data_IF_904215388345
#
_entry.id   IF_904215388345
#
_cell.length_a   1.000
_cell.length_b   1.000
_cell.length_c   1.000
_cell.angle_alpha   90.00
_cell.angle_beta   90.00
_cell.angle_gamma   90.00
#
_symmetry.space_group_name_H-M   'P 1'
#
loop_
_entity.id
_entity.type
_entity.pdbx_description
1 polymer ?
#
# COMPACT_ATOMS: atom_id res chain seq x y z
N UNK A 1 -5.23 -1.35 32.77
CA UNK A 1 -5.87 -1.13 31.10
C UNK A 1 -4.68 -0.97 30.23
N UNK A 2 -4.66 -2.21 29.19
CA UNK A 2 -3.75 -2.14 28.23
C UNK A 2 -4.22 -0.98 27.23
N UNK A 3 -2.98 0.23 26.94
CA UNK A 3 -3.41 1.13 26.15
C UNK A 3 -4.43 0.30 24.63
N UNK A 4 -5.18 0.95 24.47
CA UNK A 4 -5.60 0.46 22.75
C UNK A 4 -4.06 0.56 21.86
N UNK A 5 -4.08 -0.60 21.31
CA UNK A 5 -2.63 0.15 20.28
C UNK A 5 -3.88 0.20 19.48
N UNK A 6 -4.21 1.27 19.13
CA UNK A 6 -4.78 2.17 17.94
C UNK A 6 -3.59 1.65 17.08
N UNK A 7 -4.41 0.75 15.75
CA UNK A 7 -3.84 0.81 14.66
C UNK A 7 -3.68 2.00 14.02
N UNK A 8 -2.16 2.13 14.06
CA UNK A 8 -1.45 3.07 12.91
C UNK A 8 -1.97 3.21 11.67
N UNK A 9 -2.71 3.99 11.12
CA UNK A 9 -2.63 4.20 9.97
C UNK A 9 -2.49 5.36 9.23
N UNK A 10 -1.49 5.34 8.00
CA UNK A 10 -1.04 6.79 7.95
C UNK A 10 -2.36 7.33 6.56
N UNK A 11 -2.46 7.99 6.40
CA UNK A 11 -3.42 9.20 6.00
C UNK A 11 -2.84 8.80 4.30
N UNK A 12 -4.58 8.76 3.00
CA UNK A 12 -4.03 8.60 2.05
C UNK A 12 -3.27 9.96 1.31
N UNK A 13 -2.75 11.09 1.21
CA UNK A 13 -1.81 11.54 1.58
C UNK A 13 -0.29 11.12 1.82
N UNK A 14 0.01 10.61 2.42
CA UNK A 14 1.41 10.24 2.52
C UNK A 14 1.91 8.84 1.60
N UNK A 15 0.68 8.17 1.13
CA UNK A 15 0.77 7.41 -0.23
C UNK A 15 0.93 7.89 -1.42
N UNK A 16 0.04 9.34 -1.72
CA UNK A 16 -0.03 10.27 -2.82
C UNK A 16 1.37 10.49 -2.98
N UNK A 17 2.25 11.15 -1.74
CA UNK A 17 3.76 11.66 -1.73
C UNK A 17 4.52 10.25 -2.24
N UNK A 18 4.01 9.46 -2.78
CA UNK A 18 5.06 8.53 -3.18
C UNK A 18 4.67 8.33 -4.66
N UNK A 19 3.34 8.82 -5.44
CA UNK A 19 2.99 8.25 -6.58
C UNK A 19 1.99 7.32 -6.27
N UNK A 20 1.25 6.60 -5.23
CA UNK A 20 0.33 6.11 -5.17
C UNK A 20 -1.47 6.61 -5.00
N UNK A 21 -2.22 6.10 -5.79
CA UNK A 21 -3.46 7.08 -5.98
C UNK A 21 -3.96 6.19 -4.20
N UNK A 22 -4.92 7.39 -4.26
CA UNK A 22 -5.72 7.80 -3.19
C UNK A 22 -6.69 6.23 -3.06
N UNK A 23 -7.05 6.06 -4.53
CA UNK A 23 -8.47 4.67 -4.14
C UNK A 23 -7.05 3.27 -4.09
N UNK A 24 -5.95 3.29 -3.73
CA UNK A 24 -5.21 2.08 -3.73
C UNK A 24 -4.58 2.24 -2.48
N UNK A 25 -4.80 3.17 -1.52
CA UNK A 25 -4.60 3.11 -0.18
C UNK A 25 -5.87 2.16 0.45
N UNK A 26 -6.73 2.03 0.43
CA UNK A 26 -7.67 1.18 1.09
C UNK A 26 -7.41 -0.54 0.70
N UNK A 27 -6.65 -0.40 -0.41
CA UNK A 27 -6.63 -1.78 -0.84
C UNK A 27 -5.30 -2.15 -0.24
N UNK A 28 -4.14 -1.10 -0.31
CA UNK A 28 -2.86 -1.52 0.33
C UNK A 28 -3.12 -1.72 2.16
N UNK A 29 -3.86 -0.99 2.84
CA UNK A 29 -4.39 -0.98 3.80
C UNK A 29 -4.84 -2.93 4.44
N UNK A 30 -5.70 -3.25 3.40
CA UNK A 30 -6.39 -4.46 3.42
C UNK A 30 -5.95 -5.15 3.37
N UNK A 31 -4.45 -5.37 2.21
CA UNK A 31 -3.58 -6.19 2.36
C UNK A 31 -2.87 -6.21 3.66
N UNK A 32 -2.93 -5.71 4.29
CA UNK A 32 -1.98 -5.69 5.89
C UNK A 32 -1.22 -4.67 6.04
N UNK A 33 -0.98 -3.69 5.15
CA UNK A 33 0.22 -2.08 5.54
C UNK A 33 -1.08 -1.32 5.51
N UNK A 34 -0.64 -0.96 6.93
CA UNK A 34 -1.43 0.09 7.25
C UNK A 34 -0.70 1.55 7.32
N UNK A 35 0.67 1.41 7.54
CA UNK A 35 1.52 2.54 7.32
C UNK A 35 2.62 2.43 6.03
N UNK A 36 3.16 3.66 5.22
CA UNK A 36 3.83 3.64 4.13
C UNK A 36 5.06 3.24 4.88
N UNK A 37 5.41 3.00 6.41
CA UNK A 37 6.79 2.65 6.57
C UNK A 37 6.71 0.84 6.61
N UNK A 38 5.53 0.61 6.78
CA UNK A 38 5.27 -1.08 6.31
C UNK A 38 5.63 -1.51 5.06
N UNK A 39 5.46 -0.44 4.58
CA UNK A 39 6.36 -0.57 2.68
C UNK A 39 7.73 -1.00 2.55
N UNK A 40 8.17 -0.38 3.50
CA UNK A 40 9.46 -0.30 3.45
C UNK A 40 10.46 -1.53 3.02
N UNK A 41 10.12 -2.00 3.92
CA UNK A 41 10.32 -3.27 3.97
C UNK A 41 9.86 -4.84 3.03
N UNK A 42 9.15 -4.29 2.45
CA UNK A 42 8.08 -5.37 1.40
C UNK A 42 9.05 -5.49 -0.02
N UNK A 43 8.49 -6.86 -0.35
CA UNK A 43 9.24 -7.02 -1.32
C UNK A 43 7.91 -6.49 -2.46
N UNK A 44 8.59 -5.48 -3.64
CA UNK A 44 7.80 -4.82 -4.81
C UNK A 44 6.87 -5.80 -5.55
N UNK A 45 7.11 -7.20 -5.24
CA UNK A 45 6.72 -8.26 -6.39
C UNK A 45 5.81 -8.96 -5.52
N UNK A 46 5.84 -8.92 -4.24
CA UNK A 46 4.83 -9.61 -3.33
C UNK A 46 3.27 -8.35 -3.29
N UNK A 47 4.06 -6.75 -2.96
CA UNK A 47 2.94 -6.43 -2.50
C UNK A 47 2.19 -6.04 -3.65
N UNK A 48 2.67 -6.20 -5.34
CA UNK A 48 1.70 -6.10 -6.25
C UNK A 48 1.32 -7.52 -6.19
N UNK A 49 1.43 -8.19 -6.01
CA UNK A 49 0.05 -9.71 -5.68
C UNK A 49 -0.69 -9.93 -5.00
N UNK A 50 -0.57 -8.73 -3.68
CA UNK A 50 -1.67 -8.64 -2.45
C UNK A 50 -2.15 -7.88 -3.23
N UNK A 51 -1.90 -6.66 -4.01
CA UNK A 51 -3.48 -5.25 -3.99
C UNK A 51 -3.68 -5.71 -5.43
N UNK A 52 -2.73 -6.42 -5.61
CA UNK A 52 -3.93 -6.36 -7.90
C UNK A 52 -5.20 -7.94 -7.20
N UNK A 53 -4.40 -8.91 -6.52
CA UNK A 53 -5.29 -9.72 -6.00
C UNK A 53 -6.68 -9.37 -5.49
N UNK A 54 -6.24 -8.37 -4.50
CA UNK A 54 -7.42 -7.85 -3.47
C UNK A 54 -8.16 -6.68 -4.82
N UNK A 55 -7.63 -5.94 -6.01
CA UNK A 55 -8.23 -5.82 -6.46
C UNK A 55 -9.10 -6.49 -7.73
N UNK A 56 -8.44 -6.92 -7.63
CA UNK A 56 -9.48 -8.37 -8.78
C UNK A 56 -10.66 -9.00 -7.89
N UNK A 57 -10.44 -9.53 -6.98
CA UNK A 57 -11.05 -10.05 -6.07
C UNK A 57 -12.61 -9.32 -5.30
N UNK A 58 -12.02 -7.76 -5.06
CA UNK A 58 -13.94 -7.17 -5.06
C UNK A 58 -13.95 -6.34 -5.91
N UNK A 59 -13.38 -6.57 -7.27
CA UNK A 59 -13.67 -5.83 -8.89
C UNK A 59 -13.87 -4.23 -8.64
N UNK A 60 -13.06 -4.09 -7.92
CA UNK A 60 -12.56 -2.42 -7.73
C UNK A 60 -12.31 -1.72 -8.92
N UNK A 61 -11.75 -2.80 -10.29
CA UNK A 61 -11.77 -1.72 -11.52
C UNK A 61 -10.92 -0.84 -11.05
N UNK A 62 -9.79 -1.13 -10.70
CA UNK A 62 -8.48 -0.01 -10.37
C UNK A 62 -7.47 -0.23 -11.36
N UNK A 63 -6.73 0.88 -12.27
CA UNK A 63 -5.77 0.68 -13.04
C UNK A 63 -4.61 0.37 -12.22
N UNK A 64 -4.42 -1.26 -12.42
CA UNK A 64 -3.14 -2.42 -11.96
C UNK A 64 -2.02 -1.74 -12.13
N UNK A 65 -1.27 -0.94 -10.69
CA UNK A 65 0.66 -1.01 -11.21
C UNK A 65 1.21 -1.79 -11.77
N UNK A 66 2.24 -1.49 -12.52
CA UNK A 66 2.90 -2.30 -12.85
C UNK A 66 4.03 -2.92 -11.47
N UNK A 67 4.58 -3.75 -11.71
CA UNK A 67 5.79 -4.45 -10.55
C UNK A 67 6.89 -3.39 -10.20
N UNK A 68 7.18 -2.80 -11.21
CA UNK A 68 8.00 -1.30 -11.57
C UNK A 68 7.51 -0.11 -10.87
N UNK A 69 6.31 0.08 -11.12
CA UNK A 69 5.80 1.22 -10.41
C UNK A 69 5.78 0.81 -8.87
N UNK A 70 5.37 0.02 -8.80
CA UNK A 70 5.36 -0.69 -6.95
C UNK A 70 6.71 -1.04 -6.35
N UNK A 71 7.83 -1.15 -7.26
CA UNK A 71 9.57 -0.85 -6.80
C UNK A 71 9.29 0.50 -6.43
N UNK A 72 9.16 1.75 -7.57
CA UNK A 72 9.73 2.97 -7.06
C UNK A 72 9.16 3.30 -5.95
N UNK A 73 7.54 2.96 -5.83
CA UNK A 73 6.89 3.53 -4.24
C UNK A 73 8.02 3.02 -3.27
N UNK A 74 8.62 2.34 -2.74
CA UNK A 74 9.18 1.42 -1.89
C UNK A 74 10.72 2.61 -2.59
N UNK A 75 11.23 2.50 -3.49
CA UNK A 75 12.30 3.20 -3.50
C UNK A 75 12.54 4.46 -3.07
N UNK A 76 11.26 5.21 -2.95
CA UNK A 76 11.14 6.69 -2.95
C UNK A 76 11.09 7.26 -1.26
N UNK A 77 10.54 5.80 -0.58
CA UNK A 77 10.47 5.65 0.96
C UNK A 77 11.82 5.03 1.51
N UNK A 78 12.92 4.90 0.72
CA UNK A 78 14.09 5.05 0.96
C UNK A 78 15.34 6.11 0.51
N UNK A 79 14.68 7.11 -0.34
CA UNK A 79 15.59 7.60 -0.73
C UNK A 79 15.43 8.99 0.25
#
# INVERSE_FOLDING_TARGET
MRPEKTIKKDPASKYAELGISEDWVPVIQKAGYNLVDDLKEVNPQKLHQDICGINKKYKLELASPSVNDVAEWIQRLNS
#
